data_IF_738247368760
#
_entry.id   IF_738247368760
#
_cell.length_a   1.000
_cell.length_b   1.000
_cell.length_c   1.000
_cell.angle_alpha   90.00
_cell.angle_beta   90.00
_cell.angle_gamma   90.00
#
_symmetry.space_group_name_H-M   'P 1'
#
loop_
_entity.id
_entity.type
_entity.pdbx_description
1 polymer ?
#
# COMPACT_ATOMS: atom_id res chain seq x y z
N UNK A 1 4.15 11.93 -3.24
CA UNK A 1 3.15 12.37 -3.91
C UNK A 1 2.02 11.70 -3.45
N UNK A 2 0.70 12.50 -3.25
CA UNK A 2 -0.34 12.13 -2.10
C UNK A 2 -1.33 11.30 -3.43
N UNK A 3 -2.61 10.73 -2.85
CA UNK A 3 -3.31 10.39 -3.78
C UNK A 3 -4.82 10.58 -2.90
N UNK A 4 -5.96 10.86 -3.88
CA UNK A 4 -6.74 11.73 -3.01
C UNK A 4 -8.37 10.67 -2.46
N UNK A 5 -8.98 10.56 -1.67
CA UNK A 5 -10.01 10.04 -1.22
C UNK A 5 -11.31 10.90 -0.94
N UNK A 6 -12.29 10.70 -1.60
CA UNK A 6 -13.68 11.45 -1.20
C UNK A 6 -14.96 10.62 -0.26
N UNK A 7 -14.74 10.89 1.06
CA UNK A 7 -15.41 10.05 1.96
C UNK A 7 -16.48 11.13 2.30
N UNK A 8 -17.64 10.40 2.64
CA UNK A 8 -18.70 11.13 3.37
C UNK A 8 -18.84 11.06 4.32
N UNK A 9 -19.09 12.52 5.40
CA UNK A 9 -18.66 12.20 6.84
C UNK A 9 -19.85 13.32 7.10
N UNK A 10 -20.57 12.51 8.39
CA UNK A 10 -21.77 13.07 9.05
C UNK A 10 -20.93 14.01 10.04
N UNK A 11 -21.99 15.37 9.08
CA UNK A 11 -21.41 17.03 10.17
C UNK A 11 -22.33 16.54 11.63
N UNK A 12 -20.93 16.66 12.77
CA UNK A 12 -21.98 16.63 13.88
C UNK A 12 -22.48 18.08 15.09
N UNK A 13 -22.32 19.16 13.67
CA UNK A 13 -23.27 20.45 14.47
C UNK A 13 -24.66 20.72 13.60
N UNK A 14 -24.96 19.94 12.20
CA UNK A 14 -26.21 19.68 11.39
C UNK A 14 -26.78 18.31 11.13
N UNK A 15 -26.07 17.66 11.48
CA UNK A 15 -26.50 16.35 11.14
C UNK A 15 -26.39 15.74 9.51
N UNK A 16 -26.21 16.49 8.82
CA UNK A 16 -26.24 16.32 7.12
C UNK A 16 -24.71 15.44 6.79
N UNK A 17 -24.69 14.49 6.26
CA UNK A 17 -23.79 13.99 5.56
C UNK A 17 -22.78 15.19 4.65
N UNK A 18 -21.78 15.16 4.93
CA UNK A 18 -21.02 16.13 4.46
C UNK A 18 -19.43 15.17 3.12
N UNK A 19 -19.46 15.89 2.13
CA UNK A 19 -18.50 15.16 1.49
C UNK A 19 -17.03 15.46 2.00
N UNK A 20 -15.94 15.17 2.36
CA UNK A 20 -14.86 15.44 2.96
C UNK A 20 -13.49 14.79 2.15
N UNK A 21 -12.09 15.57 1.44
CA UNK A 21 -11.45 15.00 1.01
C UNK A 21 -10.54 14.68 1.67
N UNK A 22 -9.72 13.32 1.68
CA UNK A 22 -8.75 12.75 2.44
C UNK A 22 -8.10 12.92 1.51
N UNK A 23 -6.08 12.89 1.78
CA UNK A 23 -4.93 12.82 1.06
C UNK A 23 -4.45 11.85 1.80
N UNK A 24 -3.68 11.20 1.29
CA UNK A 24 -2.75 9.61 1.73
C UNK A 24 -1.75 9.94 0.70
N UNK A 25 -0.61 9.62 1.35
CA UNK A 25 1.00 9.80 0.87
C UNK A 25 1.23 8.54 0.30
N UNK A 26 1.33 8.31 -0.92
CA UNK A 26 1.42 7.26 -1.98
C UNK A 26 2.88 6.32 -0.95
N UNK A 27 3.05 5.53 -1.02
CA UNK A 27 3.87 4.69 -0.38
C UNK A 27 5.24 4.46 -1.12
N UNK A 28 6.58 4.77 -0.88
CA UNK A 28 7.92 4.25 -1.26
C UNK A 28 8.17 3.51 -1.02
N UNK A 29 9.14 2.84 -2.36
CA UNK A 29 9.57 1.38 -2.27
C UNK A 29 10.35 1.03 -1.30
N UNK A 30 11.00 1.94 -0.32
CA UNK A 30 11.94 1.98 1.05
C UNK A 30 10.89 1.85 2.34
N UNK A 31 9.74 2.35 1.98
CA UNK A 31 8.68 1.72 3.32
C UNK A 31 7.96 0.38 3.07
N UNK A 32 7.73 0.00 1.76
CA UNK A 32 7.56 -0.92 1.52
C UNK A 32 8.04 -2.61 1.95
N UNK A 33 9.57 -1.47 1.18
CA UNK A 33 10.69 -3.27 1.57
C UNK A 33 10.90 -3.38 3.45
N UNK A 34 10.61 -2.42 4.06
CA UNK A 34 10.46 -2.09 5.58
C UNK A 34 9.04 -2.53 5.62
N UNK A 35 8.16 -2.58 5.52
CA UNK A 35 6.89 -3.52 5.66
C UNK A 35 7.05 -4.97 5.28
N UNK A 36 7.89 -5.18 4.27
CA UNK A 36 8.18 -6.54 4.06
C UNK A 36 8.95 -7.15 5.32
N UNK A 37 10.07 -6.30 5.85
CA UNK A 37 11.16 -6.97 6.40
C UNK A 37 9.93 -6.92 7.83
N UNK A 38 9.33 -5.98 8.18
CA UNK A 38 8.57 -6.28 9.67
C UNK A 38 7.38 -7.75 9.48
N UNK A 39 6.84 -8.02 8.09
CA UNK A 39 6.24 -9.47 7.77
C UNK A 39 6.91 -10.30 8.25
N UNK A 40 8.16 -10.79 8.03
CA UNK A 40 8.88 -11.74 8.09
C UNK A 40 9.19 -11.56 9.72
N UNK A 41 9.58 -10.61 10.30
CA UNK A 41 9.74 -10.30 11.74
C UNK A 41 8.76 -10.79 12.05
N UNK A 42 7.50 -10.90 12.20
CA UNK A 42 6.31 -11.26 12.79
C UNK A 42 6.40 -12.65 12.86
N UNK A 43 6.87 -13.60 12.07
CA UNK A 43 7.19 -15.12 12.62
C UNK A 43 7.77 -15.58 12.64
N UNK A 44 9.26 -14.90 11.87
CA UNK A 44 10.47 -14.98 12.30
C UNK A 44 11.67 -14.26 12.54
N UNK A 45 11.95 -14.48 13.90
CA UNK A 45 13.24 -13.22 14.42
C UNK A 45 13.72 -13.21 13.49
N UNK A 46 15.50 -12.68 14.22
CA UNK A 46 16.73 -12.28 12.76
C UNK A 46 17.39 -13.53 13.67
N UNK A 47 17.34 -14.20 14.93
CA UNK A 47 18.04 -15.43 14.83
C UNK A 47 17.40 -16.92 14.57
N UNK A 48 16.27 -16.81 14.76
CA UNK A 48 15.05 -17.78 13.97
C UNK A 48 15.25 -17.95 12.39
N UNK A 49 15.83 -16.82 11.87
CA UNK A 49 15.87 -16.91 10.46
C UNK A 49 17.68 -17.13 9.78
N UNK A 50 18.09 -16.91 10.64
CA UNK A 50 19.25 -17.47 10.43
C UNK A 50 19.27 -19.06 10.81
N UNK A 51 18.83 -19.46 11.79
CA UNK A 51 18.33 -20.83 12.03
C UNK A 51 17.85 -21.34 10.70
N UNK A 52 17.11 -20.74 10.16
CA UNK A 52 16.38 -21.36 9.04
C UNK A 52 17.48 -21.84 7.89
N UNK A 53 17.75 -20.62 7.32
CA UNK A 53 18.56 -20.95 6.78
C UNK A 53 19.90 -21.63 6.72
N UNK A 54 20.96 -22.00 7.69
CA UNK A 54 21.28 -23.01 8.29
C UNK A 54 21.06 -23.95 7.99
N UNK A 55 19.72 -24.93 8.41
CA UNK A 55 19.06 -26.02 7.97
C UNK A 55 18.66 -26.26 6.62
N UNK A 56 18.57 -24.49 5.65
CA UNK A 56 18.49 -25.25 4.16
C UNK A 56 19.66 -25.35 3.45
N UNK A 57 20.55 -25.05 4.38
CA UNK A 57 22.51 -25.27 4.06
C UNK A 57 22.53 -26.88 4.04
N UNK A 58 22.27 -26.84 5.24
CA UNK A 58 22.73 -28.48 5.64
C UNK A 58 21.63 -29.53 4.82
N UNK A 59 20.03 -29.12 4.73
CA UNK A 59 19.30 -29.79 3.63
C UNK A 59 17.78 -29.27 3.30
N UNK A 60 18.24 -28.74 2.47
CA UNK A 60 17.45 -28.20 1.47
C UNK A 60 16.06 -28.78 1.48
N UNK A 61 15.58 -29.80 1.44
CA UNK A 61 14.62 -30.71 1.68
C UNK A 61 13.64 -30.66 3.19
N UNK A 62 14.73 -29.90 4.24
CA UNK A 62 13.80 -29.80 5.32
C UNK A 62 12.54 -28.77 5.39
N UNK A 63 11.41 -29.40 5.82
CA UNK A 63 9.81 -29.04 6.15
C UNK A 63 10.25 -27.30 6.89
N UNK A 64 11.04 -27.56 7.91
CA UNK A 64 11.11 -26.37 8.32
C UNK A 64 11.34 -24.93 7.27
N UNK A 65 12.57 -25.48 6.81
CA UNK A 65 13.11 -24.21 5.87
C UNK A 65 12.19 -24.45 5.04
N UNK A 66 11.74 -25.53 4.40
CA UNK A 66 10.33 -24.69 2.97
C UNK A 66 9.35 -24.31 3.68
N UNK A 67 8.66 -24.43 4.91
CA UNK A 67 7.92 -23.46 5.30
C UNK A 67 8.33 -21.91 5.33
N UNK A 68 9.66 -21.86 6.09
CA UNK A 68 10.31 -20.30 5.87
C UNK A 68 10.31 -19.84 4.51
N UNK A 69 10.79 -20.80 3.67
CA UNK A 69 11.41 -19.72 2.30
C UNK A 69 9.43 -19.37 1.88
N UNK A 70 9.07 -20.48 2.04
CA UNK A 70 7.82 -20.00 1.18
C UNK A 70 7.27 -18.68 2.05
N UNK A 71 7.43 -18.72 3.39
CA UNK A 71 6.52 -17.44 3.73
C UNK A 71 7.44 -16.30 3.29
N UNK A 72 8.77 -16.34 3.39
CA UNK A 72 9.28 -15.27 2.70
C UNK A 72 8.92 -14.75 1.09
N UNK A 73 9.03 -15.88 0.77
CA UNK A 73 8.56 -15.44 -0.86
C UNK A 73 7.11 -15.48 -1.02
N UNK A 74 6.38 -15.34 0.22
CA UNK A 74 5.02 -14.70 -0.14
C UNK A 74 5.37 -13.13 0.22
N UNK A 75 5.55 -13.18 1.41
CA UNK A 75 5.93 -11.74 2.00
C UNK A 75 6.84 -10.67 0.40
N UNK A 76 7.63 -10.87 0.29
CA UNK A 76 8.41 -10.70 -1.49
C UNK A 76 7.21 -9.99 -2.00
N UNK A 77 6.34 -11.26 -2.80
CA UNK A 77 5.46 -11.36 -3.53
C UNK A 77 4.22 -10.18 -3.44
N UNK A 78 3.85 -10.01 -1.75
CA UNK A 78 3.02 -9.06 -1.93
C UNK A 78 3.84 -7.44 -1.38
N UNK A 79 5.30 -7.57 -0.66
CA UNK A 79 6.04 -6.62 -1.68
C UNK A 79 5.56 -5.78 -2.81
N UNK A 80 6.23 -6.69 -4.17
CA UNK A 80 6.35 -6.88 -5.26
C UNK A 80 4.88 -5.97 -5.93
N UNK A 81 3.65 -6.25 -5.56
CA UNK A 81 2.60 -6.32 -5.84
C UNK A 81 2.13 -4.50 -5.05
N UNK A 82 2.48 -4.46 -3.78
CA UNK A 82 2.33 -3.32 -3.04
C UNK A 82 3.38 -2.17 -3.92
N UNK A 83 4.49 -2.43 -4.44
CA UNK A 83 5.39 -1.51 -5.89
C UNK A 83 4.64 -1.42 -6.79
N UNK A 84 4.07 -2.54 -7.25
CA UNK A 84 3.32 -2.00 -8.69
C UNK A 84 2.02 -1.21 -7.78
N UNK A 85 1.41 -1.41 -7.55
CA UNK A 85 0.28 -0.46 -7.20
C UNK A 85 0.67 1.43 -6.84
N UNK A 86 1.75 1.10 -6.36
CA UNK A 86 2.35 2.49 -5.86
C UNK A 86 2.81 2.97 -6.80
N UNK A 87 3.29 2.34 -7.72
CA UNK A 87 3.64 3.13 -9.27
C UNK A 87 2.38 3.50 -10.31
N UNK A 88 1.59 2.37 -10.09
CA UNK A 88 0.43 3.06 -11.02
C UNK A 88 -0.15 4.23 -10.70
N UNK A 89 -0.25 3.94 -9.32
CA UNK A 89 -0.85 5.48 -8.30
C UNK A 89 0.00 6.87 -8.71
N UNK A 90 1.18 6.49 -8.82
CA UNK A 90 2.08 7.70 -8.87
C UNK A 90 1.79 8.59 -10.50
N UNK A 91 1.82 7.50 -11.27
CA UNK A 91 1.55 8.02 -13.15
C UNK A 91 0.03 8.13 -12.69
N UNK A 92 -0.81 8.04 -11.99
CA UNK A 92 -2.25 8.27 -12.22
C UNK A 92 -2.67 9.65 -11.73
N UNK A 93 -1.77 10.18 -10.37
CA UNK A 93 -1.84 11.19 -10.32
C UNK A 93 -0.64 12.33 -10.07
N UNK A 94 -0.65 11.99 -10.92
CA UNK A 94 1.45 12.83 -11.31
C UNK A 94 0.50 14.48 -11.16
N UNK A 95 -0.54 14.63 -11.81
CA UNK A 95 -0.84 16.04 -12.30
C UNK A 95 -2.53 16.05 -12.09
N UNK A 96 -3.04 15.73 -10.84
CA UNK A 96 -4.04 15.53 -10.50
C UNK A 96 -4.16 16.13 -9.01
N UNK A 97 -3.49 16.94 -8.59
CA UNK A 97 -3.44 16.81 -7.28
C UNK A 97 -4.35 18.21 -6.85
N UNK A 98 -4.35 18.74 -5.74
CA UNK A 98 -5.21 19.57 -5.44
C UNK A 98 -4.25 20.82 -5.79
N UNK A 99 -5.15 21.77 -6.21
CA UNK A 99 -4.58 23.21 -6.64
C UNK A 99 -4.64 24.36 -5.48
N UNK A 100 -3.25 25.15 -4.72
CA UNK A 100 -2.40 25.36 -3.87
C UNK A 100 -4.05 26.59 -3.63
N UNK A 101 -4.87 27.27 -4.37
CA UNK A 101 -5.74 28.43 -4.44
C UNK A 101 -7.19 27.99 -4.95
N UNK A 102 -7.25 26.82 -4.81
CA UNK A 102 -8.61 25.71 -4.98
C UNK A 102 -9.49 25.61 -3.69
N UNK A 103 -10.35 26.08 -3.66
CA UNK A 103 -11.59 25.66 -2.61
C UNK A 103 -11.48 23.66 -2.44
N UNK A 104 -12.23 23.32 -0.97
CA UNK A 104 -11.85 21.86 -1.02
C UNK A 104 -13.36 21.74 -2.42
N UNK A 105 -14.69 22.36 -1.72
CA UNK A 105 -15.57 21.53 -2.66
C UNK A 105 -15.01 21.66 -4.02
N UNK A 106 -14.54 23.01 -5.08
CA UNK A 106 -13.85 22.43 -5.89
C UNK A 106 -13.19 21.68 -6.34
N UNK A 107 -12.28 21.46 -5.78
CA UNK A 107 -11.26 20.11 -5.08
C UNK A 107 -11.95 19.29 -5.77
N UNK A 108 -12.85 18.84 -4.85
CA UNK A 108 -13.78 17.41 -4.63
C UNK A 108 -14.76 17.41 -6.25
N UNK A 109 -15.40 18.08 -6.49
CA UNK A 109 -16.11 18.38 -7.81
C UNK A 109 -14.75 17.94 -8.72
N UNK A 110 -13.65 18.17 -8.96
CA UNK A 110 -12.92 18.34 -10.11
C UNK A 110 -12.25 17.05 -9.96
N UNK A 111 -12.08 16.28 -8.68
CA UNK A 111 -11.57 15.13 -8.43
C UNK A 111 -12.72 13.68 -8.39
N UNK A 112 -13.83 13.99 -8.38
CA UNK A 112 -14.58 13.10 -8.85
C UNK A 112 -14.83 13.04 -10.43
N UNK A 113 -14.66 13.82 -11.00
CA UNK A 113 -14.37 13.26 -12.77
C UNK A 113 -12.99 12.81 -12.74
N UNK A 114 -12.24 12.72 -12.47
CA UNK A 114 -10.50 12.35 -12.16
C UNK A 114 -10.77 10.85 -12.01
N UNK A 115 -11.42 10.78 -10.30
CA UNK A 115 -11.77 9.44 -10.24
C UNK A 115 -12.73 8.24 -11.04
N UNK A 116 -13.75 8.90 -12.26
CA UNK A 116 -14.51 7.94 -12.70
C UNK A 116 -13.70 7.55 -13.76
N UNK A 117 -12.55 7.85 -14.73
CA UNK A 117 -11.86 7.79 -15.64
C UNK A 117 -10.34 7.09 -14.83
N UNK A 118 -10.53 6.61 -13.36
CA UNK A 118 -9.00 5.74 -12.44
C UNK A 118 -9.57 4.82 -13.33
N UNK A 119 -8.65 3.74 -13.67
CA UNK A 119 -8.32 2.21 -14.20
C UNK A 119 -9.10 1.84 -13.02
N UNK A 120 -9.64 0.67 -12.98
CA UNK A 120 -10.13 -0.35 -11.91
C UNK A 120 -8.16 -0.95 -11.65
N UNK A 121 -8.12 -0.93 -10.28
CA UNK A 121 -7.21 -1.51 -10.23
C UNK A 121 -7.21 -3.10 -10.34
N UNK A 122 -6.18 -3.98 -10.86
CA UNK A 122 -6.49 -4.78 -10.97
C UNK A 122 -6.37 -6.37 -10.45
N UNK A 123 -7.54 -6.81 -9.78
CA UNK A 123 -7.35 -7.76 -9.00
C UNK A 123 -7.33 -8.76 -9.48
N UNK A 124 -6.23 -9.57 -8.80
CA UNK A 124 -5.25 -10.84 -9.21
C UNK A 124 -6.06 -11.58 -8.15
#
# INVERSE_FOLDING_TARGET
MRKYTIKEQLDSETGEQKETLFAEDILEDNTINKKVVAKIRERYGENEEIKMLRLGILDGLNKDFQAYNEYVEECQTWGNEKKAEATQERIFWKDKYRRRNESEKDSISRLKLVLTDKPIALEK
#
